data_IF_381324909653
#
_entry.id   IF_381324909653
#
_cell.length_a   1.000
_cell.length_b   1.000
_cell.length_c   1.000
_cell.angle_alpha   90.00
_cell.angle_beta   90.00
_cell.angle_gamma   90.00
#
_symmetry.space_group_name_H-M   'P 1'
#
loop_
_entity.id
_entity.type
_entity.pdbx_description
1 polymer ?
#
# COMPACT_ATOMS: atom_id res chain seq x y z
N UNK A 1 16.53 60.37 -1.45
CA UNK A 1 17.61 59.42 -0.86
C UNK A 1 17.19 59.03 0.48
N UNK A 2 16.18 58.24 0.26
CA UNK A 2 15.60 57.42 1.71
C UNK A 2 16.89 56.36 2.03
N UNK A 3 16.97 56.38 3.38
CA UNK A 3 18.12 55.29 4.35
C UNK A 3 17.10 54.67 4.98
N UNK A 4 17.34 53.74 4.58
CA UNK A 4 16.78 52.41 4.93
C UNK A 4 17.49 51.79 6.63
N UNK A 5 16.94 51.98 7.60
CA UNK A 5 17.55 51.84 8.98
C UNK A 5 18.12 50.43 8.81
N UNK A 6 19.31 50.43 9.45
CA UNK A 6 19.51 48.81 9.53
C UNK A 6 18.72 47.81 10.20
N UNK A 7 17.67 48.24 10.98
CA UNK A 7 16.93 46.99 11.43
C UNK A 7 15.60 46.28 11.25
N UNK A 8 15.06 47.13 9.98
CA UNK A 8 14.64 46.57 8.96
C UNK A 8 15.37 45.98 7.81
N UNK A 9 16.61 45.94 7.37
CA UNK A 9 17.26 44.84 6.50
C UNK A 9 17.29 43.57 7.42
N UNK A 10 17.96 43.59 8.44
CA UNK A 10 17.83 42.69 9.62
C UNK A 10 16.55 41.77 9.72
N UNK A 11 15.42 42.47 9.76
CA UNK A 11 13.89 41.90 9.24
C UNK A 11 13.52 41.03 8.48
N UNK A 12 13.31 41.62 7.56
CA UNK A 12 13.25 40.98 6.00
C UNK A 12 14.34 39.91 5.26
N UNK A 13 15.90 40.20 6.22
CA UNK A 13 16.82 38.98 6.00
C UNK A 13 16.08 37.49 6.67
N UNK A 14 15.71 37.95 7.51
CA UNK A 14 15.09 36.96 8.43
C UNK A 14 13.49 36.53 7.71
N UNK A 15 12.88 36.64 7.75
CA UNK A 15 11.81 36.38 6.62
C UNK A 15 12.25 35.71 5.37
N UNK A 16 13.30 35.49 5.15
CA UNK A 16 13.68 34.40 3.70
C UNK A 16 14.50 33.68 4.25
N UNK A 17 14.71 32.75 5.37
CA UNK A 17 15.39 31.82 6.09
C UNK A 17 14.25 30.89 6.75
N UNK A 18 12.67 30.58 6.55
CA UNK A 18 12.62 29.84 6.42
C UNK A 18 12.08 28.99 5.19
N UNK A 19 13.43 28.25 4.87
CA UNK A 19 13.33 27.07 4.03
C UNK A 19 12.38 26.05 4.45
N UNK A 20 11.20 25.62 4.60
CA UNK A 20 10.88 24.70 4.81
C UNK A 20 11.49 23.40 4.42
N UNK A 21 12.52 23.03 5.11
CA UNK A 21 13.07 21.68 4.52
C UNK A 21 12.12 20.85 4.35
N UNK A 22 11.77 20.59 3.13
CA UNK A 22 10.53 19.88 2.29
C UNK A 22 12.09 18.13 2.39
N UNK A 23 11.53 17.29 3.07
CA UNK A 23 12.08 15.85 3.10
C UNK A 23 12.37 15.12 2.18
N UNK A 24 13.61 14.94 1.28
CA UNK A 24 13.20 14.14 0.12
C UNK A 24 13.36 13.14 0.30
N UNK A 25 12.23 12.66 -0.72
CA UNK A 25 11.89 11.01 -0.94
C UNK A 25 12.91 10.22 -0.54
N UNK A 26 14.60 10.64 -1.36
CA UNK A 26 15.51 10.31 -1.10
C UNK A 26 15.89 9.70 0.14
N UNK A 27 15.91 10.32 1.71
CA UNK A 27 15.72 10.19 2.48
C UNK A 27 14.98 9.37 3.06
N UNK A 28 13.80 9.74 3.09
CA UNK A 28 12.46 8.95 3.07
C UNK A 28 12.88 7.36 2.91
N UNK A 29 12.81 7.12 1.56
CA UNK A 29 13.12 5.45 1.38
C UNK A 29 13.43 4.47 2.25
N UNK A 30 14.64 4.90 3.09
CA UNK A 30 15.40 3.75 3.51
C UNK A 30 14.42 3.25 4.65
N UNK A 31 13.66 4.15 5.39
CA UNK A 31 12.11 4.40 6.38
C UNK A 31 11.65 3.15 6.03
N UNK A 32 10.24 3.82 5.01
CA UNK A 32 9.71 3.35 4.39
C UNK A 32 9.72 2.17 3.91
N UNK A 33 11.00 1.39 3.41
CA UNK A 33 11.41 -0.23 2.77
C UNK A 33 11.42 -1.07 3.84
N UNK A 34 11.72 -0.71 5.05
CA UNK A 34 11.68 -1.65 6.20
C UNK A 34 10.66 -1.70 6.76
N UNK A 35 9.61 -1.30 6.55
CA UNK A 35 7.72 -1.11 6.61
C UNK A 35 7.02 -2.06 5.87
N UNK A 36 7.91 -1.68 4.56
CA UNK A 36 7.22 -2.79 3.53
C UNK A 36 7.39 -3.85 3.52
N UNK A 37 6.57 -5.17 3.49
CA UNK A 37 7.04 -6.63 3.31
C UNK A 37 6.26 -7.01 2.02
N UNK A 38 6.91 -8.64 2.04
CA UNK A 38 6.23 -9.14 1.00
C UNK A 38 4.86 -10.00 1.78
N UNK A 39 3.57 -10.47 1.50
CA UNK A 39 2.55 -11.48 1.50
C UNK A 39 2.64 -12.72 0.77
N UNK A 40 2.31 -13.19 1.59
CA UNK A 40 2.46 -15.00 1.24
C UNK A 40 2.32 -16.03 1.72
N UNK A 41 2.77 -17.06 1.57
CA UNK A 41 2.96 -18.38 2.45
C UNK A 41 4.25 -19.09 2.34
N UNK A 42 4.19 -19.73 3.38
CA UNK A 42 5.24 -20.58 3.43
C UNK A 42 5.60 -22.10 3.79
N UNK A 43 5.74 -23.25 3.00
CA UNK A 43 5.35 -24.43 3.03
C UNK A 43 6.76 -25.40 3.08
N UNK A 44 6.83 -26.12 3.91
CA UNK A 44 8.45 -26.68 4.55
C UNK A 44 8.67 -27.58 4.04
N UNK A 45 8.05 -28.53 2.97
CA UNK A 45 8.68 -29.02 1.85
C UNK A 45 8.71 -28.17 -0.05
N UNK A 46 8.46 -27.14 0.18
CA UNK A 46 8.39 -26.69 -1.22
C UNK A 46 9.80 -25.87 -1.09
N UNK A 47 9.89 -26.17 -2.66
CA UNK A 47 11.57 -25.20 -2.61
C UNK A 47 10.97 -23.94 -4.05
N UNK A 48 11.50 -22.94 -3.88
CA UNK A 48 11.47 -22.40 -2.59
C UNK A 48 10.61 -22.33 -1.53
N UNK A 49 10.64 -21.98 -0.30
CA UNK A 49 10.21 -22.79 0.95
C UNK A 49 9.14 -21.57 0.88
N UNK A 50 9.17 -20.59 0.89
CA UNK A 50 8.25 -18.90 0.98
C UNK A 50 7.30 -18.65 -0.95
N UNK A 51 6.20 -18.46 -0.75
CA UNK A 51 5.70 -17.95 -2.00
C UNK A 51 5.22 -16.59 -2.05
N UNK A 52 6.06 -15.44 -2.62
CA UNK A 52 5.35 -14.30 -2.33
C UNK A 52 3.70 -14.36 -3.05
N UNK A 53 2.86 -13.93 -2.88
CA UNK A 53 1.39 -13.26 -3.81
C UNK A 53 1.19 -12.03 -3.93
N UNK A 54 1.96 -10.80 -2.86
CA UNK A 54 1.78 -9.28 -3.58
C UNK A 54 2.27 -8.59 -2.16
N UNK A 55 1.66 -7.72 -2.08
CA UNK A 55 2.57 -6.59 -0.60
C UNK A 55 1.65 -6.38 0.56
N UNK A 56 2.41 -5.83 1.57
CA UNK A 56 1.78 -5.38 2.40
C UNK A 56 2.80 -4.40 3.14
N UNK A 57 2.20 -3.62 4.67
CA UNK A 57 2.73 -2.34 5.03
C UNK A 57 2.56 -2.54 6.59
N UNK A 58 3.76 -2.49 7.67
CA UNK A 58 3.29 -2.29 8.78
C UNK A 58 2.66 -1.35 9.02
N UNK A 59 1.77 -1.31 10.19
CA UNK A 59 0.69 -0.80 10.99
C UNK A 59 0.76 -0.52 12.43
N UNK A 60 0.18 0.39 12.86
CA UNK A 60 0.10 -0.01 14.78
C UNK A 60 1.09 0.34 15.83
N UNK A 61 1.28 -0.88 16.26
CA UNK A 61 1.87 -1.00 16.87
C UNK A 61 3.35 -2.29 17.12
N UNK A 62 3.57 -1.71 15.00
CA UNK A 62 4.44 -2.48 14.35
C UNK A 62 4.47 -4.22 14.16
N UNK A 63 3.07 -4.63 14.76
CA UNK A 63 3.17 -6.18 14.72
C UNK A 63 1.77 -6.41 13.73
N UNK A 64 1.40 -5.61 13.11
CA UNK A 64 0.24 -5.79 12.17
C UNK A 64 1.01 -5.26 10.69
N UNK A 65 -0.03 -5.98 9.78
CA UNK A 65 0.18 -5.55 8.28
C UNK A 65 -1.03 -5.37 7.87
N UNK A 66 -0.93 -4.25 6.90
CA UNK A 66 -2.36 -4.02 6.52
C UNK A 66 -1.81 -4.60 4.84
N UNK A 67 -2.81 -5.29 4.03
CA UNK A 67 -2.71 -6.09 2.76
C UNK A 67 -4.15 -5.88 1.97
N UNK A 68 -4.12 -6.50 0.96
CA UNK A 68 -5.41 -6.48 0.01
C UNK A 68 -5.92 -8.14 0.40
N UNK A 69 -7.31 -8.07 0.65
CA UNK A 69 -8.03 -9.27 1.25
C UNK A 69 -7.62 -10.00 0.13
N UNK A 70 -7.19 -10.60 -1.48
CA UNK A 70 -7.39 -11.37 -1.98
C UNK A 70 -5.84 -11.85 -2.38
N UNK A 71 -4.79 -10.46 -1.51
CA UNK A 71 -3.29 -11.49 -1.56
C UNK A 71 -3.47 -12.12 -0.87
N UNK A 72 -3.40 -12.96 0.79
CA UNK A 72 -3.39 -14.04 1.31
C UNK A 72 -4.26 -14.90 0.57
N UNK A 73 -3.63 -16.28 0.67
CA UNK A 73 -3.82 -17.25 0.01
C UNK A 73 -4.81 -18.11 0.59
N UNK A 74 -6.12 -17.94 -0.82
CA UNK A 74 -7.52 -18.42 0.27
C UNK A 74 -7.73 -19.79 0.91
N UNK A 75 -6.92 -20.85 0.07
CA UNK A 75 -6.45 -22.27 0.99
C UNK A 75 -5.28 -22.26 1.36
N UNK A 76 -4.79 -22.60 2.66
CA UNK A 76 -3.24 -23.47 2.65
C UNK A 76 -3.57 -24.98 2.98
N UNK A 77 -2.59 -25.78 2.52
CA UNK A 77 -2.18 -26.96 2.52
C UNK A 77 -2.00 -26.98 4.38
N UNK A 78 -2.68 -26.94 5.16
CA UNK A 78 -2.37 -27.07 6.77
C UNK A 78 -2.02 -28.08 7.30
N UNK A 79 -2.41 -29.35 7.02
CA UNK A 79 -2.36 -30.35 6.97
C UNK A 79 -0.91 -30.53 6.56
N UNK A 80 -0.35 -29.94 5.83
CA UNK A 80 0.76 -30.06 5.54
C UNK A 80 2.22 -29.16 6.16
N UNK A 81 2.00 -28.33 6.30
CA UNK A 81 2.33 -27.42 7.36
C UNK A 81 2.92 -25.98 6.90
N UNK A 82 1.67 -26.14 5.46
CA UNK A 82 1.97 -24.85 4.40
C UNK A 82 1.15 -23.21 6.11
N UNK A 83 1.69 -22.13 5.98
CA UNK A 83 1.11 -20.98 6.74
C UNK A 83 1.36 -20.03 5.80
N UNK A 84 0.32 -18.95 6.40
CA UNK A 84 0.34 -17.59 6.01
C UNK A 84 1.54 -16.58 6.49
N UNK A 85 2.43 -16.38 5.78
CA UNK A 85 4.05 -15.68 6.09
C UNK A 85 3.73 -14.31 5.16
N UNK A 86 4.61 -13.37 6.16
CA UNK A 86 4.84 -12.22 5.28
C UNK A 86 6.89 -12.37 5.16
N UNK A 87 7.19 -11.51 4.41
CA UNK A 87 8.99 -11.77 4.05
C UNK A 87 9.24 -10.43 3.83
N UNK A 88 10.36 -10.10 4.84
CA UNK A 88 11.26 -9.15 5.09
C UNK A 88 12.94 -9.54 4.26
N UNK A 89 13.28 -8.32 3.66
CA UNK A 89 14.56 -8.58 3.25
C UNK A 89 15.36 -7.52 4.01
N UNK A 90 16.24 -8.05 5.11
CA UNK A 90 17.57 -7.86 5.63
C UNK A 90 18.61 -7.47 5.02
N UNK A 91 19.94 -7.02 5.67
CA UNK A 91 21.24 -6.94 5.11
C UNK A 91 21.72 -9.04 4.94
N UNK A 92 21.06 -9.42 5.88
CA UNK A 92 21.75 -10.90 5.72
C UNK A 92 20.63 -11.73 5.08
N UNK A 93 19.72 -11.20 4.36
CA UNK A 93 18.87 -12.35 3.44
C UNK A 93 17.20 -11.84 3.62
N UNK A 94 16.49 -13.43 3.62
CA UNK A 94 14.97 -12.73 3.63
C UNK A 94 14.62 -13.55 5.06
N UNK A 95 14.09 -12.69 5.91
CA UNK A 95 13.19 -13.28 7.05
C UNK A 95 12.17 -13.32 6.52
N UNK A 96 11.55 -15.17 7.12
CA UNK A 96 9.95 -15.16 6.91
C UNK A 96 9.24 -15.46 8.50
N UNK A 97 7.96 -14.46 8.46
CA UNK A 97 7.82 -14.82 9.82
C UNK A 97 6.16 -15.18 9.75
N UNK A 98 5.36 -15.46 10.37
CA UNK A 98 4.49 -16.66 10.08
C UNK A 98 3.35 -15.39 10.83
N UNK A 99 2.77 -15.74 9.93
CA UNK A 99 1.35 -14.62 10.14
C UNK A 99 -0.05 -15.14 9.81
N UNK A 100 -1.16 -14.17 10.66
CA UNK A 100 -2.53 -14.45 11.17
C UNK A 100 -3.65 -13.50 10.39
N UNK A 101 -4.69 -13.61 9.48
CA UNK A 101 -5.48 -12.72 9.51
C UNK A 101 -6.29 -12.57 10.91
N UNK A 102 -6.35 -11.64 10.89
CA UNK A 102 -6.60 -10.75 12.11
C UNK A 102 -7.54 -10.20 11.79
N UNK A 103 -8.29 -9.62 10.79
CA UNK A 103 -9.72 -8.69 10.29
C UNK A 103 -9.31 -8.91 8.93
N UNK A 104 -10.73 -8.72 8.47
CA UNK A 104 -10.80 -8.83 6.64
C UNK A 104 -11.91 -7.90 6.59
N UNK A 105 -11.68 -6.95 5.04
CA UNK A 105 -12.85 -6.29 5.24
C UNK A 105 -13.03 -6.33 3.54
N UNK A 106 -13.85 -7.21 3.12
CA UNK A 106 -14.16 -7.66 1.66
C UNK A 106 -14.46 -6.68 0.73
N UNK A 107 -15.42 -5.88 1.31
CA UNK A 107 -15.69 -4.79 0.37
C UNK A 107 -14.96 -3.72 -0.09
N UNK A 108 -13.95 -3.46 0.68
CA UNK A 108 -12.98 -2.81 0.31
C UNK A 108 -11.50 -3.45 0.03
N UNK A 109 -11.37 -4.69 -0.11
CA UNK A 109 -10.70 -5.99 -0.76
C UNK A 109 -9.46 -5.39 0.36
N UNK A 110 -9.61 -5.29 1.42
CA UNK A 110 -8.60 -5.02 2.78
C UNK A 110 -8.42 -6.43 3.83
N UNK A 111 -7.49 -6.42 3.97
CA UNK A 111 -7.29 -7.74 5.09
C UNK A 111 -5.96 -6.60 6.25
N UNK A 112 -6.04 -7.16 7.46
CA UNK A 112 -5.17 -7.09 8.55
C UNK A 112 -4.76 -8.70 9.25
N UNK A 113 -3.10 -8.94 8.40
CA UNK A 113 -2.23 -9.70 9.32
C UNK A 113 -1.58 -9.33 10.79
N UNK A 114 -1.60 -10.40 11.63
CA UNK A 114 -0.89 -10.40 12.47
C UNK A 114 0.39 -10.97 12.80
N UNK A 115 1.38 -10.24 12.70
CA UNK A 115 2.90 -11.50 12.19
C UNK A 115 3.47 -11.76 13.85
N UNK A 116 4.36 -12.54 14.02
CA UNK A 116 5.28 -13.45 14.88
C UNK A 116 6.02 -12.00 14.75
N UNK A 117 7.07 -12.22 15.94
CA UNK A 117 8.69 -12.01 16.00
C UNK A 117 8.64 -10.43 16.79
N UNK A 118 9.77 -9.72 16.92
CA UNK A 118 9.90 -8.15 17.04
C UNK A 118 8.81 -7.33 16.27
N UNK A 119 8.40 -6.15 16.99
CA UNK A 119 8.12 -5.27 16.21
C UNK A 119 9.05 -4.77 14.85
N UNK A 120 8.27 -4.48 13.60
CA UNK A 120 8.46 -3.78 13.45
C UNK A 120 8.51 -2.31 13.15
N UNK A 121 9.40 -1.55 12.05
CA UNK A 121 8.91 -0.06 11.98
C UNK A 121 7.45 -0.19 11.30
N UNK A 122 5.96 0.70 11.93
CA UNK A 122 5.28 1.20 11.54
C UNK A 122 5.09 2.24 10.35
N UNK A 123 4.37 2.45 9.48
CA UNK A 123 3.99 3.92 8.25
C UNK A 123 2.90 4.29 9.37
N UNK A 124 2.75 5.34 9.40
CA UNK A 124 1.86 6.08 9.53
C UNK A 124 0.62 6.67 8.68
N UNK A 125 -0.44 6.43 9.28
CA UNK A 125 -1.57 6.73 8.22
C UNK A 125 -1.86 8.12 8.02
N UNK A 126 -2.08 8.31 6.98
CA UNK A 126 -2.44 9.99 6.67
C UNK A 126 -4.34 9.93 6.53
N UNK A 127 -4.53 11.07 6.02
CA UNK A 127 -6.11 11.60 5.75
C UNK A 127 -6.26 11.39 4.30
N UNK A 128 -6.69 10.52 3.85
CA UNK A 128 -6.93 10.78 2.08
C UNK A 128 -8.34 11.26 1.99
N UNK A 129 -9.02 11.73 2.73
CA UNK A 129 -10.16 12.95 2.47
C UNK A 129 -9.50 14.48 1.98
N UNK A 130 -8.15 14.84 2.65
CA UNK A 130 -7.06 15.46 2.48
C UNK A 130 -6.79 15.39 0.87
N UNK A 131 -6.59 14.41 0.34
CA UNK A 131 -6.10 13.98 -1.22
C UNK A 131 -6.56 14.48 -1.74
N UNK A 132 -5.79 15.43 -3.15
CA UNK A 132 -6.11 16.03 -4.50
C UNK A 132 -5.52 15.52 -4.99
N UNK A 133 -6.50 15.45 -6.41
CA UNK A 133 -6.10 15.50 -7.72
C UNK A 133 -4.89 16.49 -8.30
N UNK A 134 -3.77 15.59 -9.00
CA UNK A 134 -2.81 16.46 -9.66
C UNK A 134 -2.14 16.13 -8.42
N UNK A 135 -2.01 15.74 -7.35
CA UNK A 135 -1.22 15.85 -5.95
C UNK A 135 0.07 14.39 -6.53
N UNK A 136 1.30 14.49 -5.60
CA UNK A 136 2.51 13.38 -6.88
C UNK A 136 2.29 12.81 -5.20
N UNK A 137 2.21 11.58 -5.32
CA UNK A 137 2.96 10.53 -4.27
C UNK A 137 3.88 9.56 -4.92
N UNK A 138 4.08 8.45 -4.07
CA UNK A 138 4.80 7.20 -4.23
C UNK A 138 4.40 6.22 -3.65
N UNK A 139 4.60 5.03 -4.70
CA UNK A 139 4.32 3.28 -3.69
C UNK A 139 5.33 2.79 -3.94
N UNK A 140 5.56 1.74 -3.25
CA UNK A 140 6.87 0.65 -2.81
C UNK A 140 5.92 -0.45 -2.34
N UNK A 141 6.48 -1.54 -3.25
CA UNK A 141 6.19 -3.20 -3.31
C UNK A 141 6.95 -3.86 -4.08
N UNK A 142 6.81 -4.89 -4.38
CA UNK A 142 7.47 -6.03 -4.67
C UNK A 142 6.41 -6.50 -6.28
N UNK A 143 6.88 -5.40 -7.30
CA UNK A 143 6.44 -6.03 -8.46
C UNK A 143 7.17 -7.06 -8.82
N UNK A 144 6.40 -7.99 -9.67
CA UNK A 144 6.96 -9.41 -10.10
C UNK A 144 7.64 -9.92 -9.29
N UNK A 145 7.44 -10.01 -7.78
CA UNK A 145 9.01 -10.43 -6.95
C UNK A 145 8.69 -11.38 -7.14
N UNK A 146 8.45 -13.13 -7.68
CA UNK A 146 8.63 -14.03 -7.68
C UNK A 146 9.65 -14.39 -8.88
N UNK A 147 10.17 -13.61 -9.74
CA UNK A 147 10.74 -13.43 -10.94
C UNK A 147 11.88 -12.49 -10.44
N UNK A 148 12.23 -11.28 -9.72
CA UNK A 148 12.74 -10.24 -9.59
C UNK A 148 13.79 -10.42 -8.15
N UNK A 149 12.98 -11.20 -7.31
CA UNK A 149 13.73 -11.25 -6.00
C UNK A 149 12.66 -10.57 -5.35
N UNK A 150 12.93 -10.51 -3.57
CA UNK A 150 12.30 -9.54 -2.62
C UNK A 150 13.22 -8.17 -2.69
N UNK A 151 13.17 -7.50 -3.51
CA UNK A 151 13.94 -5.90 -3.36
C UNK A 151 12.32 -5.14 -3.67
N UNK A 152 11.84 -4.45 -2.31
CA UNK A 152 11.33 -3.45 -2.61
C UNK A 152 11.44 -2.11 -4.05
N UNK A 153 10.58 -2.44 -4.96
CA UNK A 153 11.13 -1.16 -5.76
C UNK A 153 10.18 0.24 -5.09
N UNK A 154 10.36 1.26 -5.71
CA UNK A 154 9.50 2.66 -5.26
C UNK A 154 8.99 2.90 -6.73
N UNK A 155 7.81 3.81 -7.51
CA UNK A 155 7.42 4.14 -7.95
C UNK A 155 6.68 5.50 -8.00
N UNK A 156 6.74 6.31 -8.60
CA UNK A 156 5.95 7.70 -9.01
C UNK A 156 4.51 7.47 -9.18
N UNK A 157 3.61 8.32 -8.32
CA UNK A 157 2.41 7.93 -8.59
C UNK A 157 1.79 9.10 -8.76
N UNK A 158 0.78 9.81 -9.67
CA UNK A 158 0.20 10.75 -9.42
C UNK A 158 -1.47 10.75 -9.53
N UNK A 159 -1.98 11.73 -8.32
CA UNK A 159 -3.23 11.26 -8.26
C UNK A 159 -4.35 11.88 -9.34
N UNK A 160 -4.49 11.26 -10.17
CA UNK A 160 -5.29 11.12 -11.59
C UNK A 160 -6.70 11.65 -11.49
N UNK A 161 -7.52 11.10 -10.61
CA UNK A 161 -8.68 11.37 -10.17
C UNK A 161 -9.39 10.38 -8.90
N UNK A 162 -10.17 10.89 -8.44
CA UNK A 162 -10.79 10.06 -7.25
C UNK A 162 -12.01 9.62 -7.56
N UNK A 163 -12.22 8.67 -7.74
CA UNK A 163 -13.62 8.68 -8.45
C UNK A 163 -14.26 6.98 -7.65
N UNK A 164 -15.84 6.82 -8.15
CA UNK A 164 -16.42 5.86 -7.01
C UNK A 164 -16.31 4.78 -7.71
N UNK A 165 -15.92 3.27 -7.32
CA UNK A 165 -16.33 2.08 -7.57
C UNK A 165 -17.02 2.02 -8.60
N UNK A 166 -17.38 1.91 -9.75
CA UNK A 166 -18.59 1.01 -10.61
C UNK A 166 -18.28 -0.12 -11.38
N UNK A 167 -18.72 -1.61 -10.68
CA UNK A 167 -18.56 -2.62 -11.09
C UNK A 167 -19.00 -2.87 -12.36
N UNK A 168 -19.04 -2.94 -13.92
CA UNK A 168 -19.69 -3.06 -15.09
C UNK A 168 -20.38 -4.34 -14.82
N UNK A 169 -21.52 -4.81 -14.70
CA UNK A 169 -22.66 -4.93 -14.51
C UNK A 169 -22.63 -5.86 -16.33
N UNK A 170 -21.54 -6.58 -16.78
CA UNK A 170 -21.87 -7.33 -18.00
C UNK A 170 -23.07 -8.32 -18.37
N UNK A 171 -23.51 -8.83 -17.37
CA UNK A 171 -24.69 -9.43 -17.18
C UNK A 171 -25.29 -9.87 -16.17
N UNK A 172 -27.21 -9.89 -16.65
CA UNK A 172 -27.87 -10.15 -15.09
C UNK A 172 -27.54 -11.26 -14.81
N UNK A 173 -26.72 -12.34 -15.39
CA UNK A 173 -26.61 -13.61 -14.93
C UNK A 173 -24.97 -13.70 -13.90
N UNK A 174 -24.05 -12.25 -13.96
CA UNK A 174 -22.95 -12.29 -13.18
C UNK A 174 -23.34 -11.31 -11.90
N UNK A 175 -24.96 -11.18 -11.76
CA UNK A 175 -24.84 -10.05 -10.41
C UNK A 175 -24.98 -11.02 -9.09
N UNK A 176 -23.82 -10.56 -8.46
CA UNK A 176 -23.82 -11.11 -6.93
C UNK A 176 -24.82 -10.68 -5.90
N UNK A 177 -24.87 -10.49 -4.65
CA UNK A 177 -25.41 -9.63 -3.67
C UNK A 177 -24.54 -8.20 -3.59
N UNK A 178 -22.91 -9.14 -3.50
CA UNK A 178 -21.97 -7.68 -3.27
C UNK A 178 -21.77 -6.95 -4.17
N UNK A 179 -21.86 -7.13 -5.42
CA UNK A 179 -22.51 -6.51 -6.56
C UNK A 179 -23.20 -5.29 -6.53
N UNK A 180 -24.45 -6.05 -6.41
CA UNK A 180 -25.74 -4.82 -6.39
C UNK A 180 -25.26 -3.81 -4.82
N UNK A 181 -24.44 -4.55 -3.61
CA UNK A 181 -24.32 -3.65 -2.51
C UNK A 181 -22.96 -2.86 -2.86
N UNK A 182 -22.31 -3.43 -3.78
CA UNK A 182 -21.66 -2.48 -4.22
C UNK A 182 -21.83 -0.82 -5.12
N UNK A 183 -23.19 -1.52 -5.83
CA UNK A 183 -23.84 -0.29 -6.83
C UNK A 183 -24.76 0.39 -6.54
N UNK A 184 -25.21 -0.10 -5.35
CA UNK A 184 -26.08 1.20 -4.27
C UNK A 184 -25.47 1.81 -3.20
N UNK A 185 -24.14 1.54 -2.96
CA UNK A 185 -23.12 2.22 -2.06
C UNK A 185 -21.49 2.47 -2.77
N UNK A 186 -21.51 2.94 -3.95
CA UNK A 186 -19.96 2.82 -4.13
C UNK A 186 -19.36 3.66 -3.40
N UNK A 187 -17.88 3.16 -2.92
CA UNK A 187 -17.10 3.67 -2.75
C UNK A 187 -15.85 4.58 -3.06
N UNK A 188 -15.27 5.38 -2.62
CA UNK A 188 -14.38 5.90 -3.61
C UNK A 188 -12.53 5.42 -3.74
N UNK A 189 -12.54 5.37 -4.82
CA UNK A 189 -10.94 5.10 -5.10
C UNK A 189 -10.08 5.81 -5.47
N UNK A 190 -8.87 5.92 -5.66
CA UNK A 190 -7.93 7.02 -6.18
C UNK A 190 -7.70 6.34 -7.44
N UNK A 191 -7.49 7.13 -8.85
CA UNK A 191 -6.71 6.24 -9.71
C UNK A 191 -5.59 7.51 -10.04
N UNK A 192 -4.29 6.20 -9.71
CA UNK A 192 -2.99 6.75 -9.76
C UNK A 192 -2.81 6.78 -11.90
N UNK A 193 -1.90 7.67 -12.02
CA UNK A 193 -0.83 7.69 -13.10
C UNK A 193 0.28 6.86 -13.01
N UNK A 194 -0.22 5.55 -12.86
CA UNK A 194 1.15 4.88 -12.59
C UNK A 194 1.22 3.29 -12.95
N UNK A 195 2.43 2.79 -13.55
CA UNK A 195 2.35 1.38 -13.85
C UNK A 195 2.22 0.22 -12.07
N UNK A 196 1.31 -0.38 -12.03
CA UNK A 196 1.56 -1.57 -11.43
C UNK A 196 1.33 -2.67 -11.88
N UNK A 197 2.57 -3.51 -11.22
CA UNK A 197 2.80 -4.68 -11.54
C UNK A 197 1.84 -5.69 -10.87
N UNK A 198 1.73 -7.00 -11.02
CA UNK A 198 1.12 -8.37 -10.54
C UNK A 198 2.49 -8.31 -9.09
N UNK A 199 2.21 -8.26 -8.13
CA UNK A 199 2.61 -8.21 -6.66
C UNK A 199 3.01 -6.71 -5.95
N UNK A 200 2.43 -6.19 -6.69
CA UNK A 200 2.27 -4.62 -5.92
C UNK A 200 0.95 -4.72 -5.55
N UNK A 201 0.08 -5.84 -5.69
CA UNK A 201 -1.23 -5.83 -4.35
C UNK A 201 -0.93 -5.18 -3.25
N UNK A 202 -1.69 -4.48 -2.75
CA UNK A 202 -1.53 -4.13 -0.70
C UNK A 202 -0.14 -3.28 -0.65
N UNK A 203 0.21 -2.77 -1.62
CA UNK A 203 1.39 -1.68 -1.50
C UNK A 203 1.06 -0.43 -0.71
N UNK A 204 1.52 0.40 0.07
CA UNK A 204 1.59 1.39 0.57
C UNK A 204 1.31 2.59 -0.59
N UNK A 205 0.79 3.43 -0.84
CA UNK A 205 0.99 4.64 -1.57
C UNK A 205 1.04 5.86 -0.81
N UNK A 206 1.85 6.60 -0.31
CA UNK A 206 2.33 7.45 0.29
C UNK A 206 2.91 8.96 -0.18
N UNK A 207 2.95 9.78 0.75
CA UNK A 207 3.01 11.40 0.48
C UNK A 207 4.62 11.54 0.80
N UNK A 208 5.41 12.02 -0.69
CA UNK A 208 6.85 12.05 -0.32
C UNK A 208 7.59 13.00 0.42
N UNK A 209 6.57 13.67 1.25
CA UNK A 209 7.33 14.70 2.30
C UNK A 209 7.09 14.00 3.53
N UNK A 210 5.86 13.88 4.14
CA UNK A 210 5.55 13.36 5.30
C UNK A 210 5.82 11.66 5.40
N UNK A 211 5.99 10.81 4.42
CA UNK A 211 5.96 9.37 4.49
C UNK A 211 4.32 9.16 4.99
N UNK A 212 3.23 9.70 5.04
CA UNK A 212 1.96 9.27 5.64
C UNK A 212 1.66 8.38 4.78
N UNK A 213 0.90 7.00 5.05
CA UNK A 213 0.13 6.46 3.60
C UNK A 213 -1.08 6.65 3.85
N UNK A 214 -1.69 7.45 2.60
CA UNK A 214 -2.71 8.00 1.21
C UNK A 214 -3.92 6.84 0.77
N UNK A 215 -2.99 5.48 0.54
CA UNK A 215 -4.15 4.78 -0.02
C UNK A 215 -3.22 3.12 -0.33
N UNK A 216 -3.84 2.26 -0.58
CA UNK A 216 -3.75 0.86 -1.04
C UNK A 216 -3.57 0.36 -2.30
N UNK A 217 -2.68 0.08 -2.57
CA UNK A 217 -2.62 -0.18 -4.24
C UNK A 217 -3.21 -1.73 -4.18
N UNK A 218 -4.38 -1.41 -5.56
CA UNK A 218 -5.17 -2.42 -5.79
C UNK A 218 -5.36 -3.16 -7.89
N UNK A 219 -4.40 -4.15 -7.76
CA UNK A 219 -3.97 -4.11 -8.87
C UNK A 219 -5.24 -5.08 -9.49
N UNK A 220 -5.88 -5.59 -8.72
CA UNK A 220 -7.06 -6.65 -9.24
C UNK A 220 -8.52 -5.68 -10.53
N UNK A 221 -8.57 -4.28 -9.85
CA UNK A 221 -9.48 -3.47 -10.81
C UNK A 221 -8.90 -3.20 -12.26
N UNK A 222 -7.99 -3.41 -12.12
CA UNK A 222 -7.14 -3.45 -14.00
C UNK A 222 -7.73 -4.60 -14.55
N UNK A 223 -8.56 -4.62 -15.45
CA UNK A 223 -8.91 -5.38 -16.34
C UNK A 223 -7.97 -6.07 -16.68
N UNK A 224 -8.39 -7.65 -16.92
CA UNK A 224 -7.70 -8.28 -17.37
C UNK A 224 -7.27 -9.79 -16.69
N UNK A 225 -6.55 -10.33 -17.48
CA UNK A 225 -5.92 -11.69 -16.56
C UNK A 225 -4.52 -11.17 -16.27
N UNK A 226 -3.88 -12.11 -15.39
CA UNK A 226 -2.14 -11.49 -14.90
C UNK A 226 -1.49 -11.73 -15.79
N UNK A 227 -1.63 -12.21 -17.10
CA UNK A 227 -0.78 -12.38 -18.24
C UNK A 227 -1.04 -11.22 -19.52
N UNK A 228 -1.96 -10.56 -19.16
CA UNK A 228 -2.59 -9.10 -20.21
C UNK A 228 -1.62 -8.59 -19.44
N UNK A 229 -1.88 -7.93 -18.04
CA UNK A 229 -1.21 -7.20 -17.24
C UNK A 229 0.30 -7.21 -17.42
N UNK A 230 0.79 -7.90 -17.75
CA UNK A 230 2.49 -8.18 -18.07
C UNK A 230 3.03 -7.67 -19.40
N UNK A 231 2.20 -8.16 -20.57
CA UNK A 231 2.04 -8.09 -22.10
C UNK A 231 1.46 -6.29 -22.16
N UNK A 232 0.38 -5.75 -21.36
CA UNK A 232 0.05 -4.50 -21.58
C UNK A 232 -0.11 -3.83 -20.83
N UNK A 233 0.97 -3.58 -19.79
CA UNK A 233 0.38 -2.45 -18.24
C UNK A 233 -0.48 -1.31 -18.90
N UNK A 234 -1.59 -2.12 -17.86
CA UNK A 234 -2.16 -0.66 -18.03
C UNK A 234 -1.32 1.03 -17.63
N UNK A 235 -1.46 2.08 -18.06
CA UNK A 235 -0.92 2.96 -17.43
C UNK A 235 -1.78 3.85 -16.37
N UNK A 236 -2.44 3.09 -16.07
CA UNK A 236 -3.53 3.17 -14.44
C UNK A 236 -3.58 2.58 -13.48
N UNK A 237 -3.12 2.51 -12.32
CA UNK A 237 -3.31 2.08 -11.47
C UNK A 237 -4.54 2.61 -10.37
N UNK A 238 -5.37 1.69 -9.43
CA UNK A 238 -6.19 1.94 -8.81
C UNK A 238 -5.63 1.86 -7.24
N UNK A 239 -5.84 2.68 -6.44
CA UNK A 239 -5.69 2.21 -4.95
C UNK A 239 -7.07 2.86 -3.73
N UNK A 240 -7.41 1.89 -3.02
CA UNK A 240 -8.01 1.62 -1.76
C UNK A 240 -7.55 3.02 -0.89
N UNK A 241 -8.62 4.16 -0.73
CA UNK A 241 -8.01 5.39 0.20
C UNK A 241 -8.16 4.83 2.00
N UNK A 242 -6.99 5.15 2.28
CA UNK A 242 -6.17 4.93 3.87
C UNK A 242 -7.43 4.93 4.72
N UNK A 243 -8.74 5.84 4.79
CA UNK A 243 -9.23 5.81 5.87
C UNK A 243 -10.20 4.43 5.67
N UNK A 244 -10.25 3.77 4.86
CA UNK A 244 -10.32 2.51 5.07
C UNK A 244 -9.90 1.35 5.44
N UNK A 245 -8.54 1.98 5.63
CA UNK A 245 -7.78 1.07 6.82
C UNK A 245 -8.15 1.27 8.19
N UNK A 246 -8.12 2.86 8.02
CA UNK A 246 -8.17 3.11 9.47
C UNK A 246 -9.71 2.73 10.37
N UNK A 247 -10.65 2.85 9.57
CA UNK A 247 -11.51 1.78 9.88
C UNK A 247 -11.56 -0.09 9.75
N UNK A 248 -10.92 -0.78 9.09
CA UNK A 248 -10.41 -1.86 9.37
C UNK A 248 -9.73 -1.86 11.10
N UNK A 249 -8.79 -0.59 11.03
CA UNK A 249 -7.99 -1.13 12.09
C UNK A 249 -9.22 -0.71 13.90
N UNK A 250 -10.01 0.14 13.75
CA UNK A 250 -10.71 0.59 14.92
C UNK A 250 -11.85 -0.40 14.97
N UNK A 251 -12.61 -1.18 14.26
CA UNK A 251 -13.32 -2.40 14.00
C UNK A 251 -12.16 -3.56 14.48
N UNK A 252 -11.29 -3.68 14.53
CA UNK A 252 -10.19 -4.75 14.82
C UNK A 252 -9.57 -4.17 16.27
N UNK A 253 -10.17 -2.85 17.44
CA UNK A 253 -9.55 -2.74 18.56
C UNK A 253 -8.33 -2.36 18.51
N UNK A 254 -7.68 -1.63 17.75
CA UNK A 254 -6.14 -1.10 17.18
C UNK A 254 -6.24 0.11 17.09
N UNK A 255 -5.13 1.23 17.18
CA UNK A 255 -5.38 2.36 17.23
C UNK A 255 -4.94 2.79 15.60
N UNK A 256 -5.37 3.40 14.98
CA UNK A 256 -4.69 4.16 13.72
C UNK A 256 -3.23 4.77 13.39
#
# INVERSE_FOLDING_TARGET
MFRLNAPYLLALLCLFLTSVARADIVDLLPRIKRSVVGVGSQHPLRSPRARLAGTGFVVADGRYVVTNAHVPPALLETEKGETLAVMLRDRDGVEVRRAEKVANDPDHDLALLKIDGNPLPALKLGNSDQAREGEQFYLTGYPIGAVLGLYPATHRAGLAAVAPVYSPVMSVRSLTPRLIHQAEKPFLIFQLDAIAYPGNSGSPVYDGASGEVMAVVNSVFVKGSKESALKDPSGITYAIPVNYVRALLQRAGLAP
#
